data_IF_563752794621
#
_entry.id   IF_563752794621
#
_cell.length_a   1.000
_cell.length_b   1.000
_cell.length_c   1.000
_cell.angle_alpha   90.00
_cell.angle_beta   90.00
_cell.angle_gamma   90.00
#
_symmetry.space_group_name_H-M   'P 1'
#
loop_
_entity.id
_entity.type
_entity.pdbx_description
1 polymer ?
#
# COMPACT_ATOMS: atom_id res chain seq x y z
N UNK A 1 7.30 -28.00 -4.21
CA UNK A 1 5.88 -27.33 -4.03
C UNK A 1 6.08 -26.96 -5.45
N UNK A 2 4.74 -27.30 -6.50
CA UNK A 2 4.38 -26.84 -7.71
C UNK A 2 4.28 -25.85 -7.60
N UNK A 3 4.51 -24.49 -8.28
CA UNK A 3 4.24 -23.18 -8.76
C UNK A 3 3.13 -23.03 -9.26
N UNK A 4 2.00 -22.71 -8.62
CA UNK A 4 1.02 -22.56 -9.83
C UNK A 4 1.14 -21.19 -10.74
N UNK A 5 0.60 -21.37 -11.87
CA UNK A 5 0.87 -20.98 -13.14
C UNK A 5 0.18 -19.00 -12.67
N UNK A 6 -0.34 -19.36 -11.42
CA UNK A 6 -0.91 -18.12 -11.09
C UNK A 6 0.39 -17.38 -10.45
N UNK A 7 1.35 -18.16 -9.56
CA UNK A 7 2.45 -17.83 -8.75
C UNK A 7 3.54 -16.96 -10.11
N UNK A 8 3.37 -17.33 -11.02
CA UNK A 8 4.57 -16.89 -12.12
C UNK A 8 3.69 -15.32 -12.43
N UNK A 9 2.28 -15.48 -12.52
CA UNK A 9 1.65 -14.06 -13.26
C UNK A 9 2.30 -12.73 -12.48
N UNK A 10 2.21 -13.13 -11.05
CA UNK A 10 2.85 -12.32 -10.45
C UNK A 10 3.88 -12.23 -10.20
N UNK A 11 5.20 -12.64 -10.60
CA UNK A 11 6.56 -12.90 -10.46
C UNK A 11 7.18 -12.18 -12.13
N UNK A 12 5.79 -11.92 -13.04
CA UNK A 12 6.67 -11.36 -14.46
C UNK A 12 6.60 -10.07 -14.47
N UNK A 13 5.53 -9.44 -13.81
CA UNK A 13 5.98 -7.79 -14.57
C UNK A 13 5.28 -6.79 -13.18
N UNK A 14 6.25 -5.51 -13.04
CA UNK A 14 6.21 -4.57 -12.62
C UNK A 14 4.77 -3.73 -13.22
N UNK A 15 4.42 -4.41 -14.66
CA UNK A 15 3.01 -4.21 -15.09
C UNK A 15 1.69 -5.23 -14.70
N UNK A 16 1.84 -5.70 -13.89
CA UNK A 16 0.46 -6.51 -13.42
C UNK A 16 -0.37 -5.18 -14.01
N UNK A 17 -1.47 -5.68 -15.21
CA UNK A 17 -2.38 -4.77 -15.68
C UNK A 17 -3.65 -4.26 -14.80
N UNK A 18 -3.90 -3.04 -14.36
CA UNK A 18 -4.06 -2.21 -13.33
C UNK A 18 -5.41 -2.87 -13.09
N UNK A 19 -6.31 -3.37 -14.04
CA UNK A 19 -7.95 -4.11 -13.98
C UNK A 19 -7.50 -5.22 -13.02
N UNK A 20 -6.69 -6.20 -12.98
CA UNK A 20 -6.46 -7.14 -12.08
C UNK A 20 -5.98 -6.76 -10.61
N UNK A 21 -5.73 -5.67 -10.43
CA UNK A 21 -5.51 -5.42 -9.60
C UNK A 21 -6.52 -5.00 -8.25
N UNK A 22 -7.41 -3.60 -9.31
CA UNK A 22 -9.00 -3.63 -9.16
C UNK A 22 -9.70 -4.85 -8.92
N UNK A 23 -10.00 -5.98 -9.71
CA UNK A 23 -10.38 -7.12 -9.30
C UNK A 23 -10.47 -7.71 -8.16
N UNK A 24 -8.87 -7.99 -7.96
CA UNK A 24 -8.21 -8.24 -6.74
C UNK A 24 -8.32 -7.85 -5.33
N UNK A 25 -8.58 -6.18 -5.64
CA UNK A 25 -9.23 -5.22 -4.62
C UNK A 25 -10.44 -5.53 -4.17
N UNK A 26 -11.46 -5.42 -5.19
CA UNK A 26 -12.96 -5.64 -4.78
C UNK A 26 -13.01 -7.04 -4.06
N UNK A 27 -12.54 -8.12 -4.85
CA UNK A 27 -12.90 -9.76 -4.40
C UNK A 27 -11.92 -10.01 -3.26
N UNK A 28 -10.95 -9.56 -2.77
CA UNK A 28 -10.03 -9.86 -1.58
C UNK A 28 -10.57 -9.69 -0.11
N UNK A 29 -10.44 -11.03 0.35
CA UNK A 29 -11.43 -11.17 2.16
C UNK A 29 -9.94 -11.79 2.57
N UNK A 30 -10.05 -11.59 3.96
CA UNK A 30 -8.81 -12.45 4.46
C UNK A 30 -9.48 -13.17 5.90
N UNK A 31 -9.19 -14.55 5.95
CA UNK A 31 -9.86 -15.41 7.17
C UNK A 31 -8.78 -15.92 7.72
N UNK A 32 -8.74 -16.07 8.61
CA UNK A 32 -7.49 -17.07 9.54
C UNK A 32 -5.82 -16.74 8.98
N UNK A 33 -5.56 -17.22 8.46
CA UNK A 33 -4.28 -17.64 7.86
C UNK A 33 -3.92 -17.67 6.36
N UNK A 34 -5.43 -17.58 5.55
CA UNK A 34 -5.63 -17.46 4.49
C UNK A 34 -6.14 -15.72 3.89
N UNK A 35 -5.80 -15.62 2.43
CA UNK A 35 -6.62 -14.71 1.16
C UNK A 35 -7.15 -15.45 0.36
N UNK A 36 -8.52 -14.76 0.12
CA UNK A 36 -9.89 -15.23 -0.42
C UNK A 36 -9.95 -14.30 -1.68
N UNK A 37 -9.29 -14.69 -3.09
CA UNK A 37 -9.95 -13.25 -3.50
C UNK A 37 -10.41 -13.96 -5.52
N UNK A 38 -11.29 -13.23 -5.95
CA UNK A 38 -11.66 -13.39 -7.68
C UNK A 38 -10.63 -12.55 -8.69
N UNK A 39 -10.09 -13.34 -9.18
CA UNK A 39 -9.22 -12.70 -10.52
C UNK A 39 -10.00 -13.76 -12.06
N UNK A 40 -10.12 -12.77 -12.86
CA UNK A 40 -10.66 -13.55 -14.16
C UNK A 40 -12.07 -14.45 -13.67
N UNK A 41 -13.40 -13.57 -12.85
CA UNK A 41 -14.31 -14.80 -12.52
C UNK A 41 -13.76 -15.91 -11.80
N UNK A 42 -12.46 -16.30 -11.52
CA UNK A 42 -12.30 -17.76 -10.27
C UNK A 42 -11.87 -16.70 -9.27
N UNK A 43 -12.37 -18.31 -8.25
CA UNK A 43 -12.06 -17.50 -6.78
C UNK A 43 -11.20 -18.19 -6.54
N UNK A 44 -9.55 -17.67 -5.89
CA UNK A 44 -8.87 -18.28 -5.23
C UNK A 44 -8.23 -18.20 -3.69
N UNK A 45 -8.03 -19.15 -3.36
CA UNK A 45 -7.27 -18.91 -1.93
C UNK A 45 -5.68 -19.36 -1.66
N UNK A 46 -5.43 -18.31 -1.21
CA UNK A 46 -3.77 -18.48 -1.20
C UNK A 46 -3.28 -18.38 0.59
N UNK A 47 -2.44 -19.18 0.99
CA UNK A 47 -1.83 -18.93 2.43
C UNK A 47 -1.22 -17.35 2.50
N UNK A 48 -1.95 -16.71 3.63
CA UNK A 48 -1.28 -15.40 4.07
C UNK A 48 0.14 -14.79 3.72
N UNK A 49 0.95 -16.32 4.60
CA UNK A 49 2.30 -16.33 4.53
C UNK A 49 3.03 -16.26 2.89
N UNK A 50 2.55 -17.26 2.07
CA UNK A 50 2.51 -17.22 0.84
C UNK A 50 2.50 -16.38 -0.08
N UNK A 51 1.25 -15.64 0.39
CA UNK A 51 0.50 -14.29 -0.40
C UNK A 51 1.58 -12.91 -0.09
N UNK A 52 2.22 -13.18 1.21
CA UNK A 52 3.20 -12.11 1.48
C UNK A 52 4.35 -12.30 0.49
N UNK A 53 5.20 -13.19 0.76
CA UNK A 53 6.11 -13.59 -0.36
C UNK A 53 5.80 -13.52 -1.69
N UNK A 54 4.79 -13.57 -2.11
CA UNK A 54 4.48 -13.40 -3.65
C UNK A 54 4.62 -11.41 -3.87
N UNK A 55 3.77 -11.05 -3.25
CA UNK A 55 3.86 -9.00 -3.21
C UNK A 55 5.08 -8.61 -2.56
N UNK A 56 5.88 -8.96 -1.71
CA UNK A 56 7.28 -8.83 -1.61
C UNK A 56 8.18 -9.02 -2.85
N UNK A 57 7.94 -10.33 -3.58
CA UNK A 57 8.74 -10.36 -4.79
C UNK A 57 7.92 -9.47 -5.62
N UNK A 58 6.88 -9.07 -5.80
CA UNK A 58 6.51 -7.73 -6.54
C UNK A 58 7.12 -6.44 -6.55
N UNK A 59 7.00 -6.30 -5.36
CA UNK A 59 7.31 -5.45 -5.07
C UNK A 59 9.06 -4.88 -4.71
N UNK A 60 9.76 -5.75 -4.70
CA UNK A 60 11.11 -6.08 -4.96
C UNK A 60 11.80 -6.30 -6.06
N UNK A 61 12.53 -5.23 -6.41
CA UNK A 61 13.11 -5.05 -7.70
C UNK A 61 14.54 -6.40 -7.21
N UNK A 62 14.92 -7.72 -8.23
CA UNK A 62 15.68 -8.35 -7.78
C UNK A 62 17.43 -7.99 -7.83
N UNK A 63 17.78 -7.25 -7.13
CA UNK A 63 19.04 -7.25 -6.17
C UNK A 63 19.69 -5.38 -6.09
N UNK A 64 18.45 -5.07 -5.62
CA UNK A 64 18.31 -3.62 -4.88
C UNK A 64 18.11 -3.80 -4.12
N UNK A 65 19.06 -2.71 -3.42
CA UNK A 65 18.59 -2.54 -2.11
C UNK A 65 17.66 -1.15 -2.04
N UNK A 66 17.11 -1.43 -0.79
CA UNK A 66 15.73 -0.46 -0.48
C UNK A 66 15.78 1.00 -0.11
N UNK A 67 15.52 2.09 -0.25
CA UNK A 67 15.24 3.57 0.15
C UNK A 67 15.64 3.54 1.63
N UNK A 68 16.20 4.03 1.86
CA UNK A 68 15.96 4.71 3.45
C UNK A 68 14.57 4.67 3.57
N UNK A 69 13.82 4.90 5.07
CA UNK A 69 12.42 5.24 5.20
C UNK A 69 13.11 7.04 6.02
N UNK A 70 12.12 8.14 5.31
CA UNK A 70 11.41 9.01 5.88
C UNK A 70 11.49 8.96 7.66
N UNK A 71 12.05 9.62 8.07
CA UNK A 71 11.20 10.56 9.48
C UNK A 71 10.34 11.24 9.35
N UNK A 72 9.97 10.94 11.13
CA UNK A 72 8.55 11.60 10.88
C UNK A 72 8.43 13.59 10.38
N UNK A 73 9.28 13.92 10.92
CA UNK A 73 9.72 15.70 10.40
C UNK A 73 9.70 15.86 8.86
N UNK A 74 10.20 14.77 8.04
CA UNK A 74 10.43 14.74 6.90
C UNK A 74 8.87 14.65 6.17
N UNK A 75 8.28 13.14 6.83
CA UNK A 75 7.04 13.05 6.23
C UNK A 75 6.19 14.58 6.23
N UNK A 76 6.14 14.99 7.77
CA UNK A 76 5.65 16.37 8.04
C UNK A 76 5.48 17.35 6.68
N UNK A 77 6.97 17.57 6.58
CA UNK A 77 7.43 18.63 5.22
C UNK A 77 7.13 18.12 3.97
N UNK A 78 6.60 17.00 3.75
CA UNK A 78 6.60 16.46 2.59
C UNK A 78 4.86 16.43 2.66
N UNK A 79 3.97 16.91 3.51
CA UNK A 79 2.47 17.32 3.72
C UNK A 79 2.56 18.48 3.20
N UNK A 80 3.25 19.49 3.91
CA UNK A 80 3.21 20.50 3.44
C UNK A 80 3.33 20.85 2.03
N UNK A 81 4.58 20.44 1.65
CA UNK A 81 4.42 20.17 -0.06
C UNK A 81 3.59 20.05 -0.65
N UNK A 82 2.57 18.89 -0.62
CA UNK A 82 1.93 18.49 -0.88
C UNK A 82 0.05 19.59 -1.09
N UNK A 83 0.54 20.80 -0.36
CA UNK A 83 -0.17 21.69 0.03
C UNK A 83 -1.47 21.47 1.01
N UNK A 84 -0.91 20.98 2.03
CA UNK A 84 -1.73 20.55 3.23
C UNK A 84 -1.91 22.19 3.98
N UNK A 85 -3.35 22.70 3.81
CA UNK A 85 -3.39 24.07 4.13
C UNK A 85 -3.49 24.16 5.32
N UNK A 86 -2.91 23.62 6.74
CA UNK A 86 -2.87 23.97 8.07
C UNK A 86 -1.60 23.63 8.65
N UNK A 87 -1.53 24.11 9.72
CA UNK A 87 0.22 23.60 10.64
C UNK A 87 -0.11 22.58 10.98
N UNK A 88 0.58 21.91 11.12
CA UNK A 88 0.85 20.65 11.32
C UNK A 88 2.32 20.36 12.12
N UNK A 89 2.50 19.69 13.56
CA UNK A 89 3.17 19.66 13.75
C UNK A 89 3.80 18.26 14.44
N UNK A 90 2.71 17.30 14.22
CA UNK A 90 3.01 15.87 14.32
C UNK A 90 1.97 15.01 13.36
N UNK A 91 2.27 13.77 12.86
CA UNK A 91 1.57 12.90 11.84
C UNK A 91 -0.37 13.15 12.44
N UNK A 92 -0.63 12.91 13.87
CA UNK A 92 -1.75 13.07 14.44
C UNK A 92 -2.78 14.26 13.63
N UNK A 93 -2.01 15.38 13.31
CA UNK A 93 -2.58 16.61 12.98
C UNK A 93 -2.43 16.72 11.70
N UNK A 94 -2.28 15.47 10.72
CA UNK A 94 -2.52 15.84 9.59
C UNK A 94 -3.76 15.19 9.19
N UNK A 95 -4.85 15.90 8.64
CA UNK A 95 -6.13 16.23 7.90
C UNK A 95 -5.96 15.66 6.53
N UNK A 96 -6.08 14.62 6.00
CA UNK A 96 -6.30 14.18 4.67
C UNK A 96 -7.03 14.96 4.13
N UNK A 97 -8.24 15.74 4.43
CA UNK A 97 -9.08 16.44 3.94
C UNK A 97 -8.62 18.19 3.57
N UNK A 98 -7.51 18.46 4.17
CA UNK A 98 -6.91 19.48 3.68
C UNK A 98 -5.76 19.54 2.78
N UNK A 99 -5.43 18.01 2.55
CA UNK A 99 -4.92 17.94 0.83
C UNK A 99 -5.73 19.03 0.02
N UNK A 100 -5.18 19.04 -0.95
CA UNK A 100 -5.46 19.09 -2.59
C UNK A 100 -5.96 18.06 -2.78
N UNK A 101 -6.84 18.08 -4.01
CA UNK A 101 -7.91 16.71 -4.20
C UNK A 101 -7.41 16.04 -4.27
N UNK A 102 -6.49 15.96 -5.54
CA UNK A 102 -5.56 14.39 -5.92
C UNK A 102 -5.45 13.68 -4.69
N UNK A 103 -4.19 14.52 -3.87
CA UNK A 103 -3.57 13.70 -2.53
C UNK A 103 -4.67 13.36 -1.58
N UNK A 104 -5.68 14.05 -1.55
CA UNK A 104 -6.80 13.50 -0.83
C UNK A 104 -7.49 12.41 -1.00
N UNK A 105 -8.05 12.59 -2.34
CA UNK A 105 -8.25 11.02 -2.59
C UNK A 105 -7.17 9.93 -2.78
N UNK A 106 -6.13 10.21 -3.31
CA UNK A 106 -5.30 8.98 -2.98
C UNK A 106 -5.01 8.48 -1.91
N UNK A 107 -4.94 10.08 -1.11
CA UNK A 107 -4.56 9.62 0.78
C UNK A 107 -5.71 8.39 1.55
N UNK A 108 -6.73 9.00 0.90
CA UNK A 108 -8.07 7.94 1.27
C UNK A 108 -7.82 6.70 0.73
N UNK A 109 -8.04 6.58 -0.43
CA UNK A 109 -7.32 5.05 -0.92
C UNK A 109 -6.43 4.53 -0.73
N UNK A 110 -5.19 4.82 -0.05
CA UNK A 110 -4.32 4.09 0.91
C UNK A 110 -4.83 3.85 1.96
N UNK A 111 -5.57 4.85 3.02
CA UNK A 111 -5.40 4.61 4.16
C UNK A 111 -7.32 3.35 4.26
N UNK A 112 -7.81 3.52 2.87
CA UNK A 112 -8.77 2.86 3.08
C UNK A 112 -8.18 1.32 3.16
N UNK A 113 -7.16 1.24 1.97
CA UNK A 113 -6.54 -0.25 1.54
C UNK A 113 -6.45 -0.91 3.32
N UNK A 114 -5.92 -0.58 4.08
CA UNK A 114 -4.93 -0.61 5.05
C UNK A 114 -5.44 -0.87 6.44
N UNK A 115 -6.88 0.35 6.65
CA UNK A 115 -7.09 0.05 7.69
C UNK A 115 -8.53 -0.68 7.96
N UNK A 116 -9.32 -1.26 6.87
CA UNK A 116 -10.56 -1.92 6.14
C UNK A 116 -11.85 -1.44 7.09
N UNK A 117 -11.86 -0.09 7.43
CA UNK A 117 -13.16 0.60 8.42
C UNK A 117 -12.62 1.89 7.43
N UNK A 118 -14.45 2.25 7.05
CA UNK A 118 -15.02 3.46 7.09
C UNK A 118 -14.89 4.79 8.19
N UNK A 119 -14.49 4.01 8.87
CA UNK A 119 -14.87 5.08 10.22
C UNK A 119 -14.17 5.99 10.26
N UNK A 120 -14.28 7.44 10.00
CA UNK A 120 -14.04 8.74 10.92
C UNK A 120 -12.81 9.86 11.36
N UNK A 121 -12.16 8.62 11.24
CA UNK A 121 -10.54 9.22 11.60
C UNK A 121 -9.58 9.15 10.65
N UNK A 122 -9.31 10.71 10.49
CA UNK A 122 -8.83 10.61 8.59
C UNK A 122 -7.63 11.01 8.94
N UNK A 123 -6.64 10.61 10.25
CA UNK A 123 -5.54 10.98 10.49
C UNK A 123 -4.56 10.08 10.09
N UNK A 124 -3.55 9.62 8.92
CA UNK A 124 -2.77 9.19 8.67
C UNK A 124 -1.68 8.64 9.41
N UNK A 125 -1.40 6.75 9.35
CA UNK A 125 -0.24 6.51 9.95
C UNK A 125 1.47 7.19 9.59
N UNK A 126 2.38 6.87 9.99
CA UNK A 126 3.36 6.82 9.92
C UNK A 126 3.79 6.07 8.58
N UNK A 127 3.45 4.70 8.81
CA UNK A 127 3.63 3.92 7.83
C UNK A 127 3.20 4.33 6.21
N UNK A 128 1.49 4.72 6.37
CA UNK A 128 0.74 5.14 5.60
C UNK A 128 1.32 6.16 4.62
N UNK A 129 1.71 7.41 5.38
CA UNK A 129 2.74 8.16 4.71
C UNK A 129 4.09 8.26 4.42
N UNK A 130 4.86 7.05 4.77
CA UNK A 130 5.86 6.63 4.54
C UNK A 130 5.72 6.00 2.36
N UNK A 131 4.73 4.94 2.78
CA UNK A 131 3.79 4.57 1.79
C UNK A 131 3.72 5.27 0.71
N UNK A 132 3.17 6.62 0.95
CA UNK A 132 2.51 7.41 0.22
C UNK A 132 3.98 8.18 -0.42
N UNK A 133 4.22 8.55 0.02
CA UNK A 133 5.96 9.26 -0.24
C UNK A 133 6.65 8.24 -1.19
N UNK A 134 6.70 7.13 -0.86
CA UNK A 134 7.19 6.17 -1.77
C UNK A 134 6.76 5.69 -3.25
N UNK A 135 5.62 6.13 -2.95
CA UNK A 135 4.90 5.73 -4.56
C UNK A 135 4.85 6.89 -4.86
N UNK A 136 4.88 8.23 -4.50
CA UNK A 136 5.10 9.23 -5.04
C UNK A 136 6.88 9.83 -5.74
N UNK A 137 7.57 9.09 -4.90
CA UNK A 137 8.96 9.71 -5.60
C UNK A 137 9.43 8.53 -6.55
N UNK A 138 8.44 7.38 -6.43
CA UNK A 138 8.58 6.13 -6.66
C UNK A 138 10.34 5.52 -6.50
N UNK A 139 10.16 5.15 -5.33
CA UNK A 139 11.45 5.06 -4.70
C UNK A 139 11.30 3.54 -4.22
N UNK A 140 12.07 2.78 -4.15
CA UNK A 140 12.07 1.12 -3.62
C UNK A 140 12.21 0.58 -1.96
N UNK A 141 10.67 1.68 -1.62
CA UNK A 141 10.82 1.31 0.02
C UNK A 141 10.32 -0.01 0.05
N UNK A 142 10.51 -0.91 1.27
CA UNK A 142 10.42 -2.18 1.93
C UNK A 142 8.79 -1.85 2.22
N UNK A 143 7.83 -1.77 1.10
CA UNK A 143 6.39 -1.11 1.52
C UNK A 143 5.71 -2.53 2.20
N UNK A 144 5.97 -3.67 2.17
CA UNK A 144 5.70 -5.03 3.02
C UNK A 144 6.45 -4.71 4.64
N UNK A 145 7.16 -4.00 5.10
CA UNK A 145 7.48 -3.83 6.19
C UNK A 145 6.44 -2.83 6.54
N UNK A 146 6.49 -1.84 5.58
CA UNK A 146 5.16 -0.68 6.41
C UNK A 146 4.20 -0.85 6.40
N UNK A 147 3.69 -1.93 5.41
CA UNK A 147 2.37 -2.73 6.23
C UNK A 147 1.66 -3.31 7.17
N UNK A 148 3.06 -4.17 7.60
CA UNK A 148 2.92 -4.90 8.98
C UNK A 148 3.16 -4.59 10.06
N UNK A 149 4.20 -3.55 10.32
CA UNK A 149 4.70 -2.61 11.36
C UNK A 149 3.78 -2.26 12.22
N UNK A 150 2.80 -1.73 12.27
CA UNK A 150 1.55 -0.65 12.67
C UNK A 150 0.43 -1.91 13.18
#
# INVERSE_FOLDING_TARGET
MQLTPFYKAFLITADVPDIYMQEFRATATVHHHSIYFKVDNRKRIVNLEYFREMMHICLRLPGQTFDDLLFEEEILAFFIFLGHSEEIKKLTDVNINKLHQPWRSFAAVINKCLNGKITGYDSLRLSQAQILWGMYHKKNVDFSYLLWED
#
